data_IF_988575321205
#
_entry.id   IF_988575321205
#
_cell.length_a   1.000
_cell.length_b   1.000
_cell.length_c   1.000
_cell.angle_alpha   90.00
_cell.angle_beta   90.00
_cell.angle_gamma   90.00
#
_symmetry.space_group_name_H-M   'P 1'
#
loop_
_entity.id
_entity.type
_entity.pdbx_description
1 polymer ?
#
# COMPACT_ATOMS: atom_id res chain seq x y z
N UNK A 1 25.45 25.55 5.59
CA UNK A 1 26.09 24.07 5.72
C UNK A 1 25.60 22.86 6.35
N UNK A 2 25.59 21.85 5.85
CA UNK A 2 25.12 20.82 6.54
C UNK A 2 26.17 19.50 6.71
N UNK A 3 26.40 19.28 7.40
CA UNK A 3 27.52 17.95 7.87
C UNK A 3 26.58 16.39 8.30
N UNK A 4 27.14 15.69 7.44
CA UNK A 4 26.57 13.78 7.65
C UNK A 4 27.87 13.26 8.13
N UNK A 5 27.94 12.41 8.69
CA UNK A 5 28.84 11.10 9.07
C UNK A 5 28.06 9.93 8.19
N UNK A 6 27.19 9.70 7.67
CA UNK A 6 27.74 8.66 6.24
C UNK A 6 28.69 9.21 5.14
N UNK A 7 29.13 8.52 4.25
CA UNK A 7 29.78 8.61 3.31
C UNK A 7 28.92 8.15 2.11
N UNK A 8 27.89 9.09 1.63
CA UNK A 8 27.49 8.52 0.69
C UNK A 8 26.70 9.95 0.00
N UNK A 9 26.47 9.80 -1.19
CA UNK A 9 25.92 10.89 -2.27
C UNK A 9 25.08 11.37 -2.25
N UNK A 10 23.94 10.76 -1.51
CA UNK A 10 22.38 11.23 -1.15
C UNK A 10 22.73 11.78 0.11
N UNK A 11 21.32 12.57 0.21
CA UNK A 11 20.69 13.76 1.23
C UNK A 11 18.89 13.42 0.68
N UNK A 12 19.44 14.86 2.03
CA UNK A 12 17.73 14.86 2.53
C UNK A 12 17.97 16.76 2.18
N UNK A 13 17.01 17.65 1.31
CA UNK A 13 17.05 18.60 0.99
C UNK A 13 16.17 19.21 1.90
N UNK A 14 15.54 20.42 1.37
CA UNK A 14 14.71 21.62 2.06
C UNK A 14 13.42 20.79 1.92
N UNK A 15 12.12 21.59 2.28
CA UNK A 15 11.24 21.10 2.56
C UNK A 15 10.62 21.58 1.55
N UNK A 16 9.12 20.66 0.91
CA UNK A 16 8.96 21.38 0.08
C UNK A 16 7.33 22.04 0.47
N UNK A 17 7.18 22.71 1.56
CA UNK A 17 6.94 23.47 1.96
C UNK A 17 6.88 25.18 2.07
N UNK A 18 8.66 25.50 1.65
CA UNK A 18 9.12 26.26 0.93
C UNK A 18 8.99 27.54 1.96
N UNK A 19 8.48 27.60 3.29
CA UNK A 19 8.13 28.83 3.97
C UNK A 19 8.95 30.07 4.43
N UNK A 20 10.08 30.01 4.10
CA UNK A 20 11.54 31.00 4.17
C UNK A 20 12.33 30.66 2.82
N UNK A 21 11.64 31.38 2.14
CA UNK A 21 12.14 31.91 0.33
C UNK A 21 12.61 32.58 0.36
N UNK A 22 13.40 33.41 -0.65
CA UNK A 22 14.39 34.74 -1.07
C UNK A 22 14.03 34.52 -2.47
N UNK A 23 12.99 35.68 -2.92
CA UNK A 23 12.53 35.88 -4.15
C UNK A 23 13.60 36.08 -5.31
N UNK A 24 15.10 36.42 -4.31
CA UNK A 24 15.87 37.06 -5.37
C UNK A 24 16.69 36.00 -5.86
N UNK A 25 16.56 34.84 -5.52
CA UNK A 25 17.50 33.85 -5.87
C UNK A 25 17.28 32.64 -7.21
N UNK A 26 17.67 33.27 -8.08
CA UNK A 26 16.78 32.34 -9.42
C UNK A 26 17.42 30.64 -9.89
N UNK A 27 18.71 30.64 -9.48
CA UNK A 27 19.35 29.46 -9.60
C UNK A 27 19.95 28.99 -7.85
N UNK A 28 19.56 27.90 -8.14
CA UNK A 28 20.00 27.26 -6.26
C UNK A 28 20.99 25.78 -6.88
N UNK A 29 22.15 25.97 -6.39
CA UNK A 29 23.20 25.29 -6.52
C UNK A 29 23.53 24.03 -5.32
N UNK A 30 23.11 23.10 -5.56
CA UNK A 30 24.12 22.66 -4.50
C UNK A 30 25.83 21.51 -4.55
N UNK A 31 25.98 21.83 -3.87
CA UNK A 31 27.70 21.53 -3.91
C UNK A 31 27.63 20.55 -2.60
N UNK A 32 28.43 19.39 -2.79
CA UNK A 32 28.53 18.04 -1.81
C UNK A 32 29.98 17.78 -1.76
N UNK A 33 30.10 17.28 -0.59
CA UNK A 33 32.15 16.96 -0.84
C UNK A 33 31.81 15.47 0.16
N UNK A 34 32.78 14.88 -0.83
CA UNK A 34 33.23 13.73 0.51
C UNK A 34 34.41 13.99 1.07
N UNK A 35 34.63 13.56 1.91
CA UNK A 35 35.90 13.70 2.89
C UNK A 35 36.87 12.16 3.06
N UNK A 36 36.02 11.17 2.70
CA UNK A 36 36.63 10.06 2.76
C UNK A 36 37.37 9.68 1.71
N UNK A 37 36.37 10.38 0.38
CA UNK A 37 37.11 10.30 -1.13
C UNK A 37 36.95 11.93 -1.13
N UNK A 38 38.15 12.51 -1.56
CA UNK A 38 38.22 14.63 -1.61
C UNK A 38 38.16 14.32 -2.84
N UNK A 39 36.54 14.44 -3.19
CA UNK A 39 35.84 14.35 -4.87
C UNK A 39 34.80 15.66 -4.12
N UNK A 40 34.58 16.39 -4.56
CA UNK A 40 33.37 17.73 -4.99
C UNK A 40 32.69 17.21 -5.95
N UNK A 41 30.92 17.08 -5.88
CA UNK A 41 30.48 17.52 -6.63
C UNK A 41 29.42 18.63 -6.60
N UNK A 42 28.82 19.01 -7.92
CA UNK A 42 27.76 20.13 -7.92
C UNK A 42 27.22 19.61 -9.69
N UNK A 43 25.65 20.06 -8.89
CA UNK A 43 24.99 20.00 -9.84
C UNK A 43 23.11 21.61 -9.57
N UNK A 44 22.52 22.07 -10.50
CA UNK A 44 21.23 22.23 -10.14
C UNK A 44 20.82 21.69 -8.87
N UNK A 45 20.12 22.27 -8.30
CA UNK A 45 19.63 21.81 -6.99
C UNK A 45 17.87 20.73 -7.55
N UNK A 46 17.73 21.25 -8.49
CA UNK A 46 16.05 20.56 -9.38
C UNK A 46 16.89 19.52 -10.29
N UNK A 47 17.87 19.21 -10.65
CA UNK A 47 18.77 18.22 -10.80
C UNK A 47 19.30 16.95 -10.14
N UNK A 48 19.20 17.60 -8.84
CA UNK A 48 19.60 16.53 -8.34
C UNK A 48 18.54 15.74 -6.97
N UNK A 49 17.22 16.09 -7.69
CA UNK A 49 16.15 15.63 -6.74
C UNK A 49 15.48 14.56 -7.36
N UNK A 50 15.37 14.12 -6.52
CA UNK A 50 14.93 12.18 -6.86
C UNK A 50 13.70 11.97 -6.36
N UNK A 51 13.04 12.33 -5.92
CA UNK A 51 11.30 12.30 -5.40
C UNK A 51 11.26 12.92 -3.88
N UNK A 52 10.20 13.05 -3.56
CA UNK A 52 10.18 13.33 -2.14
C UNK A 52 9.77 12.49 -0.99
N UNK A 53 10.53 12.35 0.28
CA UNK A 53 10.41 11.84 1.72
C UNK A 53 9.30 12.33 2.57
N UNK A 54 7.76 11.71 2.11
CA UNK A 54 6.86 12.11 2.74
C UNK A 54 6.94 11.97 4.77
N UNK A 55 7.01 12.88 5.03
CA UNK A 55 6.93 12.50 6.48
C UNK A 55 6.24 13.90 6.63
N UNK A 56 5.94 14.19 8.62
CA UNK A 56 5.23 15.65 9.30
C UNK A 56 5.94 16.66 8.15
N UNK A 57 7.24 16.70 7.65
CA UNK A 57 7.44 17.59 7.26
C UNK A 57 8.04 17.32 5.67
N UNK A 58 7.38 16.80 4.74
CA UNK A 58 7.70 16.21 3.57
C UNK A 58 9.05 17.48 2.90
N UNK A 59 10.05 16.28 2.47
CA UNK A 59 11.31 17.03 2.01
C UNK A 59 11.92 16.30 0.84
N UNK A 60 12.28 17.08 -0.02
CA UNK A 60 13.05 16.56 -1.38
C UNK A 60 14.36 15.44 -0.92
N UNK A 61 14.50 14.12 -1.83
CA UNK A 61 15.57 13.54 -1.73
C UNK A 61 16.72 13.42 -2.77
N UNK A 62 17.72 13.97 -2.10
CA UNK A 62 18.79 14.06 -2.98
C UNK A 62 19.66 13.17 -3.50
N UNK A 63 20.08 13.05 -5.01
CA UNK A 63 20.85 12.17 -5.36
C UNK A 63 21.76 13.00 -5.91
N UNK A 64 23.12 12.75 -5.98
CA UNK A 64 24.04 13.28 -6.63
C UNK A 64 25.20 12.58 -7.76
N UNK A 65 24.78 10.99 -7.43
CA UNK A 65 25.82 9.67 -8.29
C UNK A 65 24.80 9.69 -9.80
N UNK A 66 23.98 9.39 -9.38
CA UNK A 66 22.96 9.62 -10.94
C UNK A 66 22.01 10.28 -11.43
N UNK A 67 21.89 11.71 -10.57
CA UNK A 67 21.17 12.70 -10.66
C UNK A 67 19.65 12.42 -10.49
N UNK A 68 18.49 13.83 -10.25
CA UNK A 68 17.11 13.68 -10.02
C UNK A 68 16.58 13.20 -11.44
N UNK A 69 15.78 12.84 -11.56
CA UNK A 69 14.57 12.72 -12.28
C UNK A 69 12.88 13.26 -11.94
N UNK A 70 12.73 13.66 -10.83
CA UNK A 70 11.57 13.68 -10.23
C UNK A 70 10.70 14.58 -10.96
N UNK A 71 11.11 15.85 -11.45
CA UNK A 71 10.08 16.93 -12.30
C UNK A 71 10.20 16.20 -13.73
N UNK A 72 11.03 15.93 -13.91
CA UNK A 72 11.24 15.59 -15.44
C UNK A 72 9.77 14.14 -15.32
N UNK A 73 10.30 13.51 -14.96
CA UNK A 73 9.38 12.21 -14.88
C UNK A 73 7.59 12.97 -14.54
N UNK A 74 7.53 14.37 -14.09
CA UNK A 74 6.29 14.92 -13.42
C UNK A 74 5.60 15.80 -14.53
N UNK A 75 6.87 15.64 -15.95
CA UNK A 75 7.07 16.85 -16.85
C UNK A 75 6.49 18.34 -16.61
N UNK A 76 7.44 18.58 -14.83
CA UNK A 76 7.53 19.96 -14.54
C UNK A 76 8.41 20.59 -14.05
N UNK A 77 8.46 21.49 -13.88
CA UNK A 77 9.62 22.15 -13.40
C UNK A 77 9.45 22.92 -12.08
N UNK A 78 11.08 22.97 -11.28
CA UNK A 78 10.88 23.39 -9.84
C UNK A 78 10.05 24.41 -9.25
N UNK A 79 10.21 25.52 -10.22
CA UNK A 79 9.32 26.38 -10.12
C UNK A 79 7.90 26.38 -10.34
N UNK A 80 7.44 25.87 -11.98
CA UNK A 80 6.13 25.29 -11.56
C UNK A 80 5.29 24.26 -10.53
N UNK A 81 5.79 23.72 -10.08
CA UNK A 81 5.56 22.89 -8.63
C UNK A 81 5.84 23.54 -7.30
N UNK A 82 6.80 24.36 -7.29
CA UNK A 82 6.62 25.35 -6.06
C UNK A 82 5.30 26.35 -5.95
N UNK A 83 4.48 26.74 -7.29
CA UNK A 83 3.07 27.34 -7.20
C UNK A 83 2.67 26.84 -6.59
N UNK A 84 2.33 25.12 -6.81
CA UNK A 84 1.42 24.68 -6.58
C UNK A 84 1.16 25.11 -5.17
N UNK A 85 -0.32 24.90 -4.72
CA UNK A 85 -0.72 24.85 -3.37
C UNK A 85 -0.26 23.18 -3.00
N UNK A 86 -0.43 23.51 -1.42
CA UNK A 86 0.45 22.00 -0.62
C UNK A 86 -0.28 20.43 -0.79
N UNK A 87 -1.94 20.73 -1.40
CA UNK A 87 -2.82 19.58 -1.86
C UNK A 87 -2.00 18.64 -2.81
N UNK A 88 -2.23 20.01 -4.20
CA UNK A 88 -1.54 19.30 -5.65
C UNK A 88 -0.71 19.05 -5.69
N UNK A 89 0.99 19.27 -4.81
CA UNK A 89 2.22 19.08 -4.42
C UNK A 89 1.71 17.39 -3.88
N UNK A 90 1.42 17.43 -3.18
CA UNK A 90 1.11 15.79 -2.46
C UNK A 90 0.36 14.88 -3.22
N UNK A 91 -1.08 15.64 -4.18
CA UNK A 91 -1.31 14.73 -5.42
C UNK A 91 -0.15 14.28 -6.42
N UNK A 92 0.81 14.79 -6.81
CA UNK A 92 1.77 15.03 -8.04
C UNK A 92 2.88 13.49 -7.12
N UNK A 93 2.83 14.09 -5.64
CA UNK A 93 4.16 12.99 -5.06
C UNK A 93 3.71 11.61 -5.21
N UNK A 94 2.05 11.78 -5.05
CA UNK A 94 1.45 10.60 -4.63
C UNK A 94 1.52 9.58 -5.68
N UNK A 95 1.18 10.11 -7.12
CA UNK A 95 1.56 9.38 -8.74
C UNK A 95 2.50 8.96 -8.81
N UNK A 96 4.07 10.41 -8.54
CA UNK A 96 5.43 9.35 -8.56
C UNK A 96 5.69 8.23 -7.92
N UNK A 97 5.07 8.00 -6.53
CA UNK A 97 5.45 7.07 -5.59
C UNK A 97 4.80 5.90 -6.24
N UNK A 98 3.12 5.81 -6.59
CA UNK A 98 2.74 5.04 -7.16
C UNK A 98 3.09 4.45 -8.22
N UNK A 99 3.98 4.99 -9.35
CA UNK A 99 4.12 4.12 -10.78
C UNK A 99 5.86 3.64 -9.87
N UNK A 100 6.15 3.75 -8.97
CA UNK A 100 7.68 2.90 -8.66
C UNK A 100 7.19 1.90 -7.78
N UNK A 101 5.99 1.50 -7.46
CA UNK A 101 5.36 0.30 -6.72
C UNK A 101 5.44 -0.75 -7.01
N UNK A 102 6.70 -1.87 -6.90
CA UNK A 102 6.28 -3.12 -7.39
C UNK A 102 4.96 -4.08 -7.34
N UNK A 103 4.66 -4.81 -7.78
CA UNK A 103 3.67 -6.45 -7.46
C UNK A 103 3.72 -6.56 -5.98
N UNK A 104 2.32 -5.87 -5.91
CA UNK A 104 2.20 -6.45 -4.38
C UNK A 104 2.54 -4.90 -3.12
N UNK A 105 3.05 -4.36 -3.58
CA UNK A 105 3.74 -3.14 -2.73
C UNK A 105 2.54 -2.14 -2.57
N UNK A 106 2.15 -1.15 -1.80
CA UNK A 106 1.26 -0.48 -1.67
C UNK A 106 1.05 0.54 -0.97
N UNK A 107 0.87 1.90 -1.19
CA UNK A 107 1.51 3.24 -0.53
C UNK A 107 0.55 3.17 0.60
N UNK A 108 0.86 2.74 2.19
CA UNK A 108 -0.02 2.86 3.46
C UNK A 108 -0.36 4.41 4.24
N UNK A 109 -0.25 5.25 3.30
CA UNK A 109 -0.62 6.57 3.76
C UNK A 109 -0.71 7.51 2.41
N UNK A 110 -2.12 7.88 1.75
CA UNK A 110 -2.40 8.93 1.22
C UNK A 110 -3.94 8.81 0.96
N UNK A 111 -4.80 9.31 2.37
CA UNK A 111 -6.18 9.78 2.30
C UNK A 111 -5.98 10.96 1.07
N UNK A 112 -6.95 11.26 0.57
CA UNK A 112 -7.44 12.17 0.02
C UNK A 112 -8.89 12.33 -0.53
N UNK A 113 -9.48 10.98 -0.23
CA UNK A 113 -10.95 10.59 -0.35
C UNK A 113 -11.24 10.96 1.57
N UNK A 114 -12.34 11.70 1.41
CA UNK A 114 -13.27 12.45 2.66
C UNK A 114 -14.41 11.22 3.33
N UNK A 115 -13.99 10.18 2.22
CA UNK A 115 -14.99 9.31 2.82
C UNK A 115 -14.61 7.94 3.75
N UNK A 116 -12.76 7.68 3.25
CA UNK A 116 -12.21 7.04 4.16
C UNK A 116 -10.89 7.07 5.05
N UNK A 117 -11.55 7.72 6.34
CA UNK A 117 -10.74 7.99 7.47
C UNK A 117 -10.18 6.58 8.18
N UNK A 118 -8.89 6.29 7.72
CA UNK A 118 -8.03 5.34 8.20
C UNK A 118 -7.76 5.99 9.35
N UNK A 119 -7.54 5.19 10.65
CA UNK A 119 -7.10 5.84 11.81
C UNK A 119 -5.51 5.88 11.64
N UNK A 120 -5.36 6.98 12.33
CA UNK A 120 -3.82 7.43 12.36
C UNK A 120 -3.15 6.71 13.37
N UNK A 121 -3.75 5.92 13.79
CA UNK A 121 -2.81 4.83 14.78
C UNK A 121 -3.08 3.60 14.06
N UNK A 122 -2.12 2.75 13.83
CA UNK A 122 -1.88 1.62 13.52
C UNK A 122 -2.43 0.49 14.50
N UNK A 123 -3.43 -0.26 14.86
CA UNK A 123 -3.79 -1.61 15.75
C UNK A 123 -3.50 -2.33 15.48
N UNK A 124 -3.41 -3.33 16.25
CA UNK A 124 -2.99 -4.45 16.06
C UNK A 124 -4.24 -6.01 15.98
N UNK A 125 -4.25 -6.55 15.22
CA UNK A 125 -5.45 -7.03 15.01
C UNK A 125 -5.65 -8.35 15.88
N UNK A 126 -5.27 -8.50 17.01
CA UNK A 126 -5.26 -9.36 18.06
C UNK A 126 -6.03 -8.66 19.46
N UNK A 127 -6.16 -7.48 19.27
CA UNK A 127 -6.60 -6.46 20.23
C UNK A 127 -8.17 -5.87 19.73
N UNK A 128 -8.47 -6.55 18.60
CA UNK A 128 -10.08 -6.01 18.14
C UNK A 128 -10.73 -7.21 18.81
N UNK A 129 -11.80 -6.91 18.64
CA UNK A 129 -13.27 -7.81 19.32
C UNK A 129 -13.47 -8.92 18.46
N UNK A 130 -14.06 -9.57 18.76
CA UNK A 130 -14.17 -10.83 17.98
C UNK A 130 -14.97 -10.94 16.73
N UNK A 131 -16.21 -9.40 16.80
CA UNK A 131 -17.14 -9.40 15.74
C UNK A 131 -16.15 -8.46 14.23
N UNK A 132 -15.20 -7.57 14.79
CA UNK A 132 -14.66 -7.12 13.93
C UNK A 132 -13.21 -7.76 13.72
N UNK A 133 -12.88 -8.69 14.28
CA UNK A 133 -12.17 -9.60 14.19
C UNK A 133 -12.68 -10.81 12.79
N UNK A 134 -13.89 -11.21 12.52
CA UNK A 134 -14.52 -11.90 11.89
C UNK A 134 -15.13 -11.14 10.27
N UNK A 135 -15.40 -9.61 10.88
CA UNK A 135 -15.81 -9.00 9.20
C UNK A 135 -14.38 -8.68 8.56
N UNK A 136 -13.41 -7.92 9.46
CA UNK A 136 -11.72 -8.18 8.75
C UNK A 136 -11.49 -8.95 7.82
N UNK A 137 -11.64 -10.71 8.30
CA UNK A 137 -10.96 -11.93 7.74
C UNK A 137 -12.43 -12.31 6.72
N UNK A 138 -13.60 -11.56 6.43
CA UNK A 138 -14.63 -11.70 5.26
C UNK A 138 -14.36 -10.67 4.51
N UNK A 139 -13.75 -9.68 4.82
CA UNK A 139 -13.83 -8.73 3.78
C UNK A 139 -12.33 -8.63 3.10
N UNK A 140 -11.53 -9.41 4.15
CA UNK A 140 -9.83 -9.64 3.05
C UNK A 140 -9.64 -10.97 2.70
N UNK A 141 -10.86 -12.45 2.64
CA UNK A 141 -11.13 -13.39 2.18
C UNK A 141 -11.72 -13.10 0.86
N UNK A 142 -12.77 -11.87 0.45
CA UNK A 142 -13.74 -11.91 -0.25
C UNK A 142 -12.46 -10.81 -1.53
N UNK A 143 -11.41 -10.09 -1.07
CA UNK A 143 -10.83 -9.05 -1.55
C UNK A 143 -9.08 -9.53 -2.10
N UNK A 144 -8.77 -10.82 -1.41
CA UNK A 144 -7.57 -11.44 -1.86
C UNK A 144 -8.13 -13.37 -2.23
N UNK A 145 -8.51 -13.31 -2.87
CA UNK A 145 -8.87 -15.07 -3.81
C UNK A 145 -7.91 -16.04 -3.21
N UNK A 146 -6.71 -15.33 -3.82
CA UNK A 146 -5.31 -15.60 -4.05
C UNK A 146 -5.08 -17.27 -2.82
N UNK A 147 -5.76 -16.75 -1.54
CA UNK A 147 -5.41 -17.20 -0.57
C UNK A 147 -5.93 -19.13 -0.63
N UNK A 148 -6.80 -19.23 -1.49
CA UNK A 148 -6.86 -20.36 -1.83
C UNK A 148 -5.83 -21.35 -2.51
N UNK A 149 -5.22 -20.36 -3.06
CA UNK A 149 -3.67 -21.29 -3.88
C UNK A 149 -2.95 -22.19 -2.78
N UNK A 150 -2.30 -23.36 -3.49
CA UNK A 150 -1.83 -24.25 -3.35
C UNK A 150 -0.94 -24.13 -1.96
N UNK A 151 -1.03 -25.04 -0.57
CA UNK A 151 -0.15 -25.12 0.51
C UNK A 151 1.38 -24.20 0.49
N UNK A 152 2.15 -24.89 -0.81
CA UNK A 152 3.48 -24.09 -0.92
C UNK A 152 3.79 -22.68 -1.31
N UNK A 153 2.36 -22.58 -1.70
CA UNK A 153 2.63 -20.67 -2.12
C UNK A 153 1.94 -19.94 -1.14
N UNK A 154 3.27 -19.35 -0.03
CA UNK A 154 3.26 -18.85 1.01
C UNK A 154 2.90 -17.73 0.96
N UNK A 155 3.28 -16.69 -0.02
CA UNK A 155 2.85 -15.39 -0.33
C UNK A 155 1.31 -15.33 -1.08
N UNK A 156 0.54 -16.48 -0.57
CA UNK A 156 -1.30 -15.81 -0.59
C UNK A 156 -1.88 -15.29 0.58
N UNK A 157 -0.85 -15.10 1.24
CA UNK A 157 -1.33 -14.01 2.46
C UNK A 157 -1.03 -12.68 2.69
N UNK A 158 -0.22 -12.14 1.42
CA UNK A 158 0.48 -11.05 1.41
C UNK A 158 -0.37 -10.09 0.80
N UNK A 159 -1.35 -10.10 -0.21
CA UNK A 159 -2.35 -9.30 -0.22
C UNK A 159 -3.64 -8.83 0.95
N UNK A 160 -3.82 -10.11 2.08
CA UNK A 160 -4.38 -10.21 3.08
C UNK A 160 -3.48 -8.72 4.00
N UNK A 161 -2.51 -9.20 4.74
CA UNK A 161 -1.59 -8.21 5.28
C UNK A 161 -1.44 -6.89 4.53
N UNK A 162 -1.18 -6.42 3.56
CA UNK A 162 -1.78 -5.31 3.03
C UNK A 162 -3.62 -4.76 3.12
N UNK A 163 -3.88 -5.30 2.90
CA UNK A 163 -5.65 -4.97 2.72
C UNK A 163 -5.46 -4.69 4.27
N UNK A 164 -5.54 -5.47 5.27
CA UNK A 164 -5.80 -4.72 6.91
C UNK A 164 -4.71 -3.93 6.88
N UNK A 165 -3.57 -3.20 6.48
CA UNK A 165 -2.99 -2.64 6.54
C UNK A 165 -3.69 -0.90 6.25
N UNK A 166 -3.50 -1.48 5.20
CA UNK A 166 -3.50 0.05 4.02
C UNK A 166 -5.38 0.44 4.19
N UNK A 167 -6.10 -0.49 4.25
CA UNK A 167 -8.03 -0.07 4.49
C UNK A 167 -8.11 0.13 5.40
N UNK A 168 -7.72 -0.54 6.73
CA UNK A 168 -7.88 -0.55 8.03
C UNK A 168 -7.52 0.03 9.29
N UNK A 169 -5.91 -0.16 8.80
CA UNK A 169 -5.08 0.81 10.11
C UNK A 169 -4.36 -0.27 10.63
N UNK A 170 -4.69 -1.85 9.97
CA UNK A 170 -4.87 -3.19 11.06
C UNK A 170 -3.14 -3.98 10.76
N UNK A 171 -2.80 -4.07 11.76
CA UNK A 171 -1.76 -4.79 11.77
C UNK A 171 -1.96 -6.38 11.87
N UNK A 172 -1.73 -7.00 10.87
CA UNK A 172 -1.72 -8.50 11.55
C UNK A 172 -0.25 -9.41 11.58
N UNK A 173 0.05 -9.54 12.37
CA UNK A 173 1.19 -10.23 12.56
C UNK A 173 1.38 -11.87 12.07
N UNK A 174 0.50 -12.12 12.26
CA UNK A 174 0.40 -13.73 11.63
C UNK A 174 -0.84 -14.17 11.03
N UNK A 175 -1.02 -13.53 9.58
CA UNK A 175 -1.74 -13.73 8.49
C UNK A 175 -2.72 -15.04 8.50
N UNK A 176 -1.51 -15.89 8.38
CA UNK A 176 -1.75 -17.58 8.11
C UNK A 176 -2.62 -17.92 9.26
N UNK A 177 -2.46 -17.70 10.21
CA UNK A 177 -3.71 -18.93 11.30
C UNK A 177 -4.52 -17.88 11.25
N UNK A 178 -4.97 -16.58 11.21
CA UNK A 178 -5.91 -16.08 10.83
C UNK A 178 -7.37 -17.03 9.88
N UNK A 179 -6.66 -17.31 8.96
CA UNK A 179 -7.67 -18.97 8.41
C UNK A 179 -7.25 -20.20 8.33
N UNK A 180 -5.92 -20.18 8.67
CA UNK A 180 -5.81 -21.83 8.77
C UNK A 180 -5.47 -22.42 10.12
N UNK A 181 -5.74 -21.58 11.48
CA UNK A 181 -5.80 -21.71 12.86
C UNK A 181 -7.30 -22.82 13.15
N UNK A 182 -7.00 -23.29 14.39
CA UNK A 182 -8.40 -24.94 14.35
C UNK A 182 -9.21 -23.51 15.38
N UNK A 183 -9.11 -22.50 15.57
CA UNK A 183 -9.45 -21.79 16.44
C UNK A 183 -10.88 -20.59 15.68
N UNK A 184 -10.33 -20.88 14.32
CA UNK A 184 -11.08 -20.29 12.78
C UNK A 184 -11.93 -21.42 11.63
N UNK A 185 -10.70 -22.40 11.72
CA UNK A 185 -11.42 -23.84 11.17
C UNK A 185 -12.28 -24.77 11.52
N UNK A 186 -12.44 -24.20 13.13
CA UNK A 186 -13.14 -25.17 14.33
C UNK A 186 -12.27 -26.80 14.65
N UNK A 187 -13.09 -28.02 15.68
CA UNK A 187 -12.04 -28.82 16.16
C UNK A 187 -12.02 -29.59 15.41
N UNK A 188 -12.58 -30.13 14.38
CA UNK A 188 -11.70 -30.99 13.81
C UNK A 188 -11.06 -31.05 13.05
N UNK A 189 -9.92 -32.39 12.86
CA UNK A 189 -8.60 -32.31 12.40
C UNK A 189 -8.76 -32.91 11.26
N UNK A 190 -8.12 -32.69 10.62
CA UNK A 190 -7.51 -32.75 8.95
C UNK A 190 -8.72 -32.62 8.35
N UNK A 191 -7.92 -32.23 6.65
CA UNK A 191 -8.80 -31.58 5.66
C UNK A 191 -8.38 -30.11 5.75
N UNK A 192 -8.86 -29.15 4.47
CA UNK A 192 -8.80 -27.63 4.25
C UNK A 192 -9.29 -26.90 5.58
N UNK A 193 -8.20 -26.11 5.86
CA UNK A 193 -8.63 -25.28 7.31
C UNK A 193 -9.24 -23.98 6.23
N UNK A 194 -8.60 -23.63 5.60
CA UNK A 194 -9.08 -22.12 4.89
C UNK A 194 -10.18 -21.89 4.40
N UNK A 195 -10.67 -23.67 3.59
CA UNK A 195 -11.85 -23.92 3.23
C UNK A 195 -13.03 -23.64 4.45
N UNK A 196 -12.58 -24.33 5.39
CA UNK A 196 -13.70 -24.37 6.04
C UNK A 196 -13.65 -23.34 7.26
N UNK A 197 -12.77 -22.08 7.10
CA UNK A 197 -12.05 -21.13 8.22
C UNK A 197 -13.42 -19.80 7.42
N UNK A 198 -13.06 -20.34 6.07
CA UNK A 198 -13.82 -19.28 5.03
C UNK A 198 -15.46 -19.64 5.17
N UNK A 199 -16.02 -20.97 5.25
CA UNK A 199 -17.40 -21.42 5.37
C UNK A 199 -18.00 -20.99 6.23
N UNK A 200 -17.20 -21.22 7.96
CA UNK A 200 -17.58 -20.79 8.94
C UNK A 200 -17.70 -19.13 9.03
N UNK A 201 -17.63 -18.45 7.99
CA UNK A 201 -17.58 -16.84 7.79
C UNK A 201 -18.05 -16.02 6.41
N UNK A 202 -18.83 -17.59 5.80
CA UNK A 202 -19.47 -17.40 4.79
C UNK A 202 -20.38 -15.92 4.78
N UNK A 203 -21.35 -15.77 5.66
CA UNK A 203 -22.32 -14.78 5.82
C UNK A 203 -22.16 -13.44 6.04
N UNK A 204 -20.70 -13.42 6.57
CA UNK A 204 -19.93 -12.26 6.57
C UNK A 204 -19.49 -11.78 5.52
N UNK A 205 -18.99 -12.49 4.64
CA UNK A 205 -18.23 -12.76 3.05
C UNK A 205 -19.59 -11.94 2.22
N UNK A 206 -20.59 -12.54 2.12
CA UNK A 206 -22.01 -12.20 1.59
C UNK A 206 -22.34 -10.65 1.53
N UNK A 207 -22.45 -10.24 3.17
CA UNK A 207 -23.09 -9.14 3.37
C UNK A 207 -21.61 -8.00 3.18
N UNK A 208 -20.37 -8.15 3.77
CA UNK A 208 -19.30 -7.71 2.85
C UNK A 208 -19.19 -7.28 1.51
N UNK A 209 -19.50 -8.49 0.19
CA UNK A 209 -19.70 -8.41 -1.01
C UNK A 209 -21.19 -7.46 -1.35
N UNK A 210 -22.14 -7.28 -0.29
CA UNK A 210 -23.17 -6.22 -0.66
C UNK A 210 -23.30 -4.73 -0.39
N UNK A 211 -22.07 -4.33 0.53
CA UNK A 211 -21.98 -3.39 1.53
C UNK A 211 -20.63 -2.60 0.99
N UNK A 212 -19.43 -3.12 0.41
CA UNK A 212 -18.44 -3.11 0.33
C UNK A 212 -18.21 -1.51 -1.24
N UNK A 213 -17.60 -1.02 -1.45
CA UNK A 213 -17.62 0.23 -2.56
C UNK A 213 -17.21 -0.55 -3.53
N UNK A 214 -17.45 -0.55 -4.86
CA UNK A 214 -17.03 -0.70 -6.07
C UNK A 214 -15.40 -0.31 -6.39
N UNK A 215 -15.37 0.50 -6.11
CA UNK A 215 -13.38 0.63 -6.26
C UNK A 215 -12.59 -0.07 -5.48
N UNK A 216 -13.23 -0.74 -4.45
CA UNK A 216 -11.99 -1.79 -3.76
C UNK A 216 -12.20 -3.15 -4.62
N UNK A 217 -13.05 -3.41 -5.27
CA UNK A 217 -13.16 -4.58 -6.40
C UNK A 217 -12.34 -4.27 -7.48
N UNK A 218 -12.69 -2.73 -8.10
CA UNK A 218 -11.83 -2.35 -9.23
C UNK A 218 -9.92 -2.00 -8.98
N UNK A 219 -9.86 -2.23 -7.46
CA UNK A 219 -8.33 -2.21 -6.83
C UNK A 219 -7.95 -3.23 -6.64
N UNK A 220 -8.58 -5.05 -6.43
CA UNK A 220 -8.11 -6.12 -5.86
C UNK A 220 -8.68 -7.05 -6.85
N UNK A 221 -9.73 -6.99 -7.66
CA UNK A 221 -10.10 -7.75 -8.95
C UNK A 221 -9.47 -6.95 -10.39
N UNK A 222 -9.31 -5.90 -10.41
CA UNK A 222 -9.17 -5.30 -11.28
C UNK A 222 -10.33 -5.51 -12.03
N UNK A 223 -11.29 -4.93 -11.63
CA UNK A 223 -12.92 -5.26 -12.52
C UNK A 223 -13.87 -4.65 -11.41
N UNK A 224 -14.57 -3.44 -12.50
CA UNK A 224 -15.35 -3.19 -11.52
C UNK A 224 -16.62 -4.79 -11.25
N UNK A 225 -17.48 -4.66 -10.33
CA UNK A 225 -18.47 -5.34 -10.55
C UNK A 225 -20.01 -5.88 -9.37
N UNK A 226 -20.74 -5.38 -10.11
CA UNK A 226 -22.30 -5.48 -9.48
C UNK A 226 -22.71 -6.13 -8.31
N UNK A 227 -23.26 -5.11 -6.94
CA UNK A 227 -23.54 -5.83 -5.93
C UNK A 227 -24.13 -7.53 -5.74
N UNK A 228 -24.96 -7.98 -6.95
CA UNK A 228 -25.53 -9.36 -7.16
C UNK A 228 -25.01 -9.74 -7.76
N UNK A 229 -23.78 -9.74 -8.47
CA UNK A 229 -22.95 -10.59 -9.49
C UNK A 229 -21.57 -10.91 -8.55
N UNK A 230 -21.47 -10.07 -7.51
CA UNK A 230 -19.73 -10.41 -6.47
C UNK A 230 -20.20 -11.57 -5.94
N UNK A 231 -20.28 -12.46 -5.39
CA UNK A 231 -20.19 -13.23 -5.07
C UNK A 231 -20.29 -14.46 -6.30
N UNK A 232 -20.89 -14.24 -7.27
CA UNK A 232 -21.28 -15.45 -8.08
C UNK A 232 -19.22 -15.62 -8.90
N UNK A 233 -19.01 -14.01 -9.16
CA UNK A 233 -17.44 -13.47 -9.50
C UNK A 233 -16.18 -14.56 -8.16
N UNK A 234 -16.61 -13.56 -6.97
CA UNK A 234 -15.95 -14.37 -5.95
C UNK A 234 -15.63 -15.71 -6.24
N UNK A 235 -16.58 -16.69 -6.49
CA UNK A 235 -16.41 -17.87 -7.08
C UNK A 235 -15.73 -18.42 -7.80
N UNK A 236 -15.55 -17.53 -8.94
CA UNK A 236 -14.89 -17.56 -9.99
C UNK A 236 -13.50 -17.76 -9.94
N UNK A 237 -13.37 -16.50 -9.00
CA UNK A 237 -11.90 -16.22 -8.99
C UNK A 237 -10.62 -17.14 -7.85
N UNK A 238 -12.14 -18.32 -6.56
CA UNK A 238 -11.37 -18.45 -5.95
C UNK A 238 -11.03 -19.98 -6.43
N UNK A 239 -12.14 -20.69 -7.62
CA UNK A 239 -12.02 -21.72 -8.40
C UNK A 239 -10.86 -21.58 -9.10
N UNK A 240 -10.51 -20.18 -9.99
CA UNK A 240 -9.43 -20.15 -10.63
C UNK A 240 -7.98 -20.44 -9.34
N UNK A 241 -7.76 -19.94 -8.72
CA UNK A 241 -7.02 -20.00 -7.76
C UNK A 241 -6.10 -21.66 -7.01
N UNK A 242 -7.96 -22.24 -7.26
CA UNK A 242 -7.66 -23.62 -7.20
C UNK A 242 -8.26 -24.82 -7.65
N UNK A 243 -7.84 -25.07 -8.76
CA UNK A 243 -8.87 -25.60 -9.86
C UNK A 243 -9.15 -26.85 -9.84
N UNK A 244 -8.13 -27.38 -9.06
CA UNK A 244 -8.32 -29.26 -9.18
C UNK A 244 -8.94 -29.88 -7.98
N UNK A 245 -9.30 -29.22 -7.10
CA UNK A 245 -10.32 -28.79 -5.99
C UNK A 245 -10.91 -27.50 -5.66
N UNK A 246 -11.87 -27.32 -6.81
CA UNK A 246 -12.87 -26.00 -6.63
C UNK A 246 -13.21 -25.53 -5.60
N UNK A 247 -12.98 -24.57 -4.56
CA UNK A 247 -13.40 -24.22 -3.71
C UNK A 247 -15.05 -24.22 -3.62
N UNK A 248 -15.37 -23.27 -4.46
CA UNK A 248 -17.17 -22.94 -4.65
C UNK A 248 -18.04 -24.05 -4.41
N UNK A 249 -17.57 -25.29 -5.09
CA UNK A 249 -18.71 -26.34 -4.48
C UNK A 249 -18.78 -26.65 -3.11
N UNK A 250 -17.78 -26.28 -2.42
CA UNK A 250 -18.07 -26.51 -0.78
C UNK A 250 -18.83 -25.09 -0.05
N UNK A 251 -18.73 -23.93 -0.60
CA UNK A 251 -19.48 -23.14 -0.10
C UNK A 251 -20.86 -22.36 -0.68
N UNK A 252 -21.27 -23.33 -1.17
CA UNK A 252 -22.69 -22.94 -1.96
C UNK A 252 -23.68 -23.17 -1.32
N UNK A 253 -23.71 -23.92 -0.06
CA UNK A 253 -24.46 -25.18 0.09
C UNK A 253 -24.90 -24.66 1.45
N UNK A 254 -25.13 -23.08 1.94
CA UNK A 254 -25.90 -21.90 3.25
C UNK A 254 -26.26 -21.11 2.56
#
# INVERSE_FOLDING_TARGET
MKFTSRSTWHGTGNSIFEGMRDEAASHVYLVYFRSDIPEARWSRYENCIKGVRISHSPRYMIDMDGGGNFFRDLDLTLEAFKDLDMKDKMVLVKEDVQKRLKEGERLWWFGDDQDHTIPVNVRLYRNLDTSRQSALRAEAALMCPEIFQGSRKRSKYDGIAVYLLTQHGVLASNVRDMFSAGSVAGPERGGDYILRSVKNNIKAIRKAAAELDDALFVEYWGESCLPENRMTRWFELIDAAKPTDPPSAHLRED
#
